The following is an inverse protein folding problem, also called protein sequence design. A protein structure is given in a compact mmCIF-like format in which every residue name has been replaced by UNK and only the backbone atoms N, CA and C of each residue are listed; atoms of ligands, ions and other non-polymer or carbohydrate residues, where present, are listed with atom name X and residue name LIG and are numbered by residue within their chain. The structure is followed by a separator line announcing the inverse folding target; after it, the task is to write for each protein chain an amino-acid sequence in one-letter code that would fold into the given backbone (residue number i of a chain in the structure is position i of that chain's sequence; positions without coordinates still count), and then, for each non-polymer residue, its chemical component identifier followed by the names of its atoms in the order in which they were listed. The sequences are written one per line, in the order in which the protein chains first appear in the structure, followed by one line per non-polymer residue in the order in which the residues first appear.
data_IF_775433477873
#
_entry.id   IF_775433477873
#
_cell.length_a   1.000
_cell.length_b   1.000
_cell.length_c   1.000
_cell.angle_alpha   90.00
_cell.angle_beta   90.00
_cell.angle_gamma   90.00
#
_symmetry.space_group_name_H-M   'P 1'
#
loop_
_entity.id
_entity.type
_entity.pdbx_description
1 polymer ?
#
# COMPACT_ATOMS: atom_id res chain seq x y z
N UNK A 1 -5.36 1.76 -1.63
CA UNK A 1 -6.66 1.35 -1.19
C UNK A 1 -7.62 0.53 -2.15
N UNK A 2 -8.08 -0.43 -2.22
CA UNK A 2 -9.28 -0.53 -3.49
C UNK A 2 -10.56 -1.60 -3.08
N UNK A 3 -11.39 -1.62 -3.89
CA UNK A 3 -12.40 -2.26 -3.83
C UNK A 3 -12.58 -3.63 -3.98
N UNK A 4 -13.17 -4.77 -3.05
CA UNK A 4 -13.45 -6.26 -3.62
C UNK A 4 -14.70 -5.87 -4.69
N UNK A 5 -14.59 -7.22 -5.84
CA UNK A 5 -15.05 -7.17 -6.63
C UNK A 5 -16.68 -7.41 -6.57
N UNK A 6 -16.82 -7.83 -5.03
CA UNK A 6 -18.02 -7.49 -4.33
C UNK A 6 -18.69 -6.19 -4.18
N UNK A 7 -17.97 -5.34 -3.36
CA UNK A 7 -17.93 -3.91 -3.15
C UNK A 7 -18.24 -3.09 -4.55
N UNK A 8 -17.37 -3.56 -5.71
CA UNK A 8 -17.91 -2.96 -7.02
C UNK A 8 -18.88 -3.20 -7.59
N UNK A 9 -19.12 -4.71 -7.46
CA UNK A 9 -20.55 -5.02 -8.09
C UNK A 9 -21.85 -4.56 -7.23
N UNK A 10 -21.54 -4.49 -5.81
CA UNK A 10 -22.81 -3.93 -4.98
C UNK A 10 -23.33 -2.50 -4.92
N UNK A 11 -21.95 -1.90 -5.63
CA UNK A 11 -21.76 -0.39 -4.95
C UNK A 11 -22.33 0.16 -3.69
N UNK A 12 -21.42 -0.74 -2.83
CA UNK A 12 -21.43 -0.77 -1.60
C UNK A 12 -20.82 0.92 -0.44
N UNK A 13 -21.46 1.37 0.21
CA UNK A 13 -20.81 2.54 0.82
C UNK A 13 -19.95 2.13 2.01
N UNK A 14 -18.48 2.61 1.25
CA UNK A 14 -17.58 2.42 2.36
C UNK A 14 -17.45 3.32 3.45
N UNK A 15 -16.97 2.72 4.69
CA UNK A 15 -16.80 3.65 5.74
C UNK A 15 -15.71 3.16 6.84
N UNK A 16 -15.67 4.03 7.64
CA UNK A 16 -14.62 3.39 8.50
C UNK A 16 -15.37 1.78 9.38
N UNK A 17 -16.08 1.74 9.21
CA UNK A 17 -16.71 0.24 9.86
C UNK A 17 -17.24 -0.65 8.74
N UNK A 18 -17.63 -0.31 7.34
CA UNK A 18 -17.49 -1.24 5.94
C UNK A 18 -16.18 -0.48 5.42
N UNK A 19 -14.76 -0.43 5.49
CA UNK A 19 -13.52 0.19 4.68
C UNK A 19 -13.56 -0.76 3.46
N UNK A 20 -12.80 0.00 2.96
CA UNK A 20 -12.06 -0.37 1.36
C UNK A 20 -11.26 -1.39 1.56
N UNK A 21 -10.30 -2.46 1.03
CA UNK A 21 -9.35 -3.05 1.13
C UNK A 21 -8.18 -2.37 0.96
N UNK A 22 -7.34 -2.50 1.92
CA UNK A 22 -6.24 -2.18 2.27
C UNK A 22 -4.69 -3.15 2.17
N UNK A 23 -3.73 -2.95 1.00
CA UNK A 23 -2.51 -4.52 1.65
C UNK A 23 -1.16 -3.13 1.57
N UNK A 24 -0.58 -3.16 2.69
CA UNK A 24 0.91 -2.84 2.74
C UNK A 24 2.07 -3.69 1.77
N UNK A 25 2.97 -2.56 0.74
CA UNK A 25 3.13 -3.05 -0.13
C UNK A 25 4.57 -3.48 0.75
N UNK A 26 5.83 -4.10 0.05
CA UNK A 26 7.44 -4.04 -0.02
C UNK A 26 8.33 -3.61 -0.77
N UNK A 27 8.87 -3.13 -0.82
CA UNK A 27 10.01 -2.39 -2.04
C UNK A 27 11.11 -3.76 -1.49
N UNK A 28 11.95 -4.38 -2.69
CA UNK A 28 13.07 -5.17 -2.25
C UNK A 28 13.78 -5.16 -1.94
N UNK A 29 14.39 -3.41 -2.48
CA UNK A 29 15.29 -2.43 -1.48
C UNK A 29 14.90 -1.46 -0.65
N UNK A 30 14.05 -1.91 -0.15
CA UNK A 30 13.47 -0.76 1.20
C UNK A 30 12.63 -1.82 1.82
N UNK A 31 13.54 -2.71 2.91
CA UNK A 31 12.80 -3.34 4.41
C UNK A 31 11.76 -2.87 5.06
N UNK A 32 10.31 -3.70 5.24
CA UNK A 32 9.61 -2.72 6.01
C UNK A 32 9.86 -3.31 7.39
N UNK A 33 9.59 -2.37 8.63
CA UNK A 33 9.45 -2.76 10.08
C UNK A 33 7.91 -3.94 10.32
N UNK A 34 7.87 -4.25 11.93
CA UNK A 34 6.89 -5.08 11.76
C UNK A 34 5.52 -4.39 11.55
N UNK A 35 5.30 -2.88 11.68
CA UNK A 35 3.95 -2.11 11.10
C UNK A 35 4.07 -1.89 9.64
N UNK A 36 4.71 -2.13 8.85
CA UNK A 36 5.17 -1.59 7.33
C UNK A 36 5.33 -0.61 7.51
N UNK A 37 6.22 0.06 7.92
CA UNK A 37 7.34 1.06 7.62
C UNK A 37 8.67 0.87 6.85
N UNK A 38 8.93 1.59 5.52
CA UNK A 38 10.41 2.09 5.25
C UNK A 38 11.03 3.15 5.49
N UNK A 39 12.09 2.81 6.09
CA UNK A 39 13.37 4.55 6.19
C UNK A 39 13.16 5.06 5.07
N UNK A 40 13.45 6.40 5.06
CA UNK A 40 13.01 7.52 3.85
C UNK A 40 14.20 7.50 3.19
N UNK A 41 15.21 6.84 4.13
CA UNK A 41 16.40 7.12 3.29
C UNK A 41 16.70 5.95 1.98
N UNK A 42 16.23 4.73 2.59
CA UNK A 42 16.29 3.57 1.50
C UNK A 42 15.04 3.83 0.61
N UNK A 43 13.74 4.01 0.80
CA UNK A 43 13.20 4.39 0.21
C UNK A 43 14.12 5.75 -1.18
N UNK A 44 14.46 6.65 -0.84
CA UNK A 44 14.79 7.58 -1.64
C UNK A 44 16.03 7.06 -2.44
N UNK A 45 16.56 6.16 -2.05
CA UNK A 45 17.89 5.12 -2.57
C UNK A 45 16.89 4.26 -3.91
N UNK A 46 15.87 3.47 -3.51
CA UNK A 46 15.34 3.19 -4.35
C UNK A 46 14.97 3.58 -5.70
N UNK A 47 13.93 4.98 -5.45
CA UNK A 47 13.90 5.75 -6.54
C UNK A 47 14.93 6.34 -7.72
N UNK A 48 15.87 7.06 -6.90
CA UNK A 48 17.07 7.58 -7.70
C UNK A 48 17.72 6.60 -8.42
N UNK A 49 17.87 5.07 -8.17
CA UNK A 49 18.18 3.95 -8.92
C UNK A 49 17.02 3.96 -9.80
N UNK A 50 15.98 3.60 -9.71
CA UNK A 50 14.83 3.22 -10.49
C UNK A 50 14.98 4.03 -11.71
N UNK A 51 14.94 5.48 -11.24
CA UNK A 51 15.27 6.52 -12.60
C UNK A 51 16.58 7.12 -12.74
N UNK A 52 17.75 6.28 -12.92
CA UNK A 52 19.25 6.47 -13.59
C UNK A 52 18.70 5.84 -15.30
#
# INVERSE_FOLDING_TARGET
MYQSAEQLRNADALTLQAPAQRVTLELSGCPIDANGFCPMDKFDSVLNEAVK
#
